data_IF_333633197289
#
_entry.id   IF_333633197289
#
_cell.length_a   1.000
_cell.length_b   1.000
_cell.length_c   1.000
_cell.angle_alpha   90.00
_cell.angle_beta   90.00
_cell.angle_gamma   90.00
#
_symmetry.space_group_name_H-M   'P 1'
#
loop_
_entity.id
_entity.type
_entity.pdbx_description
1 polymer ?
#
# COMPACT_ATOMS: atom_id res chain seq x y z
N UNK A 1 -14.28 4.98 21.45
CA UNK A 1 -13.21 5.83 22.80
C UNK A 1 -11.99 6.28 21.81
N UNK A 2 -11.08 5.71 20.84
CA UNK A 2 -10.03 6.53 20.07
C UNK A 2 -10.10 7.80 19.79
N UNK A 3 -11.45 7.70 18.13
CA UNK A 3 -11.53 8.66 17.82
C UNK A 3 -11.90 9.96 18.65
N UNK A 4 -12.85 9.94 20.03
CA UNK A 4 -13.34 10.79 20.87
C UNK A 4 -11.11 11.55 21.21
N UNK A 5 -10.56 10.79 21.77
CA UNK A 5 -9.42 11.09 22.37
C UNK A 5 -8.64 11.52 21.34
N UNK A 6 -8.37 12.10 20.38
CA UNK A 6 -7.92 12.36 18.87
C UNK A 6 -8.61 13.31 18.61
N UNK A 7 -10.07 14.19 18.69
CA UNK A 7 -10.63 15.14 18.59
C UNK A 7 -10.72 16.24 20.08
N UNK A 8 -10.63 15.54 20.89
CA UNK A 8 -10.10 16.15 22.67
C UNK A 8 -8.69 16.57 22.66
N UNK A 9 -7.65 16.13 21.95
CA UNK A 9 -6.73 16.08 22.16
C UNK A 9 -6.08 18.03 21.23
N UNK A 10 -6.71 17.63 19.98
CA UNK A 10 -6.73 18.57 19.02
C UNK A 10 -6.10 18.37 18.29
N UNK A 11 -5.37 16.51 17.83
CA UNK A 11 -4.39 16.49 17.09
C UNK A 11 -5.21 15.38 16.16
N UNK A 12 -6.38 16.21 15.39
CA UNK A 12 -7.04 15.64 14.09
C UNK A 12 -6.53 15.21 13.11
N UNK A 13 -5.28 15.68 12.61
CA UNK A 13 -4.78 15.56 11.11
C UNK A 13 -3.73 14.82 11.27
N UNK A 14 -2.65 14.85 10.10
CA UNK A 14 -2.24 14.01 9.79
C UNK A 14 -0.58 13.61 10.61
N UNK A 15 -0.61 14.04 11.66
CA UNK A 15 0.11 14.21 12.98
C UNK A 15 -0.85 13.89 14.29
N UNK A 16 -0.12 13.00 15.38
CA UNK A 16 -0.79 12.60 16.24
C UNK A 16 -0.59 11.35 16.74
N UNK A 17 0.01 11.21 18.04
CA UNK A 17 0.56 10.05 19.00
C UNK A 17 -0.78 8.58 18.31
N UNK A 18 -1.43 8.83 17.83
CA UNK A 18 -2.02 7.47 17.19
C UNK A 18 -1.39 6.99 15.59
N UNK A 19 -1.04 7.62 14.99
CA UNK A 19 -0.48 7.51 13.65
C UNK A 19 0.98 6.27 14.08
N UNK A 20 1.84 6.90 15.09
CA UNK A 20 3.02 6.50 15.64
C UNK A 20 3.11 5.17 16.03
N UNK A 21 1.69 4.82 17.31
CA UNK A 21 1.18 3.79 17.58
C UNK A 21 0.54 2.78 17.11
N UNK A 22 -0.16 3.54 16.11
CA UNK A 22 -0.46 2.38 15.15
C UNK A 22 0.46 1.77 14.01
N UNK A 23 1.31 2.52 13.48
CA UNK A 23 2.45 1.97 13.21
C UNK A 23 3.56 0.79 13.55
N UNK A 24 3.83 1.23 14.76
CA UNK A 24 4.59 0.43 15.48
C UNK A 24 4.06 -1.07 15.79
N UNK A 25 2.93 -1.14 16.48
CA UNK A 25 1.83 -1.97 16.72
C UNK A 25 1.54 -3.03 15.08
N UNK A 26 1.25 -1.87 13.98
CA UNK A 26 0.76 -2.94 12.94
C UNK A 26 2.09 -3.95 12.36
N UNK A 27 3.96 -2.56 12.62
CA UNK A 27 4.70 -3.33 12.26
C UNK A 27 5.37 -4.53 12.92
N UNK A 28 5.10 -4.65 14.53
CA UNK A 28 5.15 -6.00 15.46
C UNK A 28 4.23 -6.59 14.99
N UNK A 29 2.66 -6.50 14.37
CA UNK A 29 1.74 -7.59 14.64
C UNK A 29 2.10 -8.41 13.48
N UNK A 30 2.44 -7.94 12.21
CA UNK A 30 3.36 -8.34 10.63
C UNK A 30 4.52 -8.91 10.99
N UNK A 31 5.35 -8.61 11.89
CA UNK A 31 6.57 -8.89 11.99
C UNK A 31 7.73 -8.27 10.75
N UNK A 32 7.36 -7.36 10.55
CA UNK A 32 8.31 -6.76 10.37
C UNK A 32 8.78 -5.06 10.78
N UNK A 33 10.17 -4.65 10.24
CA UNK A 33 10.91 -3.77 11.16
C UNK A 33 10.04 -2.25 10.69
N UNK A 34 9.26 -2.46 9.85
CA UNK A 34 8.62 -1.02 9.71
C UNK A 34 7.58 -1.07 9.10
N UNK A 35 6.38 -0.33 9.45
CA UNK A 35 5.08 0.12 9.30
C UNK A 35 4.99 1.48 8.72
N UNK A 36 4.19 1.65 7.58
CA UNK A 36 4.29 3.33 7.17
C UNK A 36 2.75 3.02 6.78
N UNK A 37 1.85 4.38 7.71
CA UNK A 37 0.67 4.84 7.58
C UNK A 37 0.46 5.53 6.18
N UNK A 38 -0.62 5.58 5.44
CA UNK A 38 -1.19 6.21 4.43
C UNK A 38 -2.55 6.55 4.21
N UNK A 39 -3.25 7.22 3.54
CA UNK A 39 -4.20 7.54 3.68
C UNK A 39 -5.56 6.41 3.16
N UNK A 40 -4.92 5.85 2.40
CA UNK A 40 -5.87 3.99 1.65
C UNK A 40 -4.52 3.37 1.25
N UNK A 41 -5.30 2.20 0.72
CA UNK A 41 -4.03 1.22 -0.17
C UNK A 41 -3.85 1.72 -1.03
N UNK A 42 -4.51 2.42 -2.08
CA UNK A 42 -3.77 3.17 -3.46
C UNK A 42 -2.84 3.91 -3.57
N UNK A 43 -2.80 4.51 -2.35
CA UNK A 43 -1.75 5.19 -2.20
C UNK A 43 -0.49 4.76 -1.48
N UNK A 44 -0.75 3.54 -0.84
CA UNK A 44 0.43 3.00 -0.35
C UNK A 44 1.02 2.04 -1.43
N UNK A 45 0.41 1.76 -2.10
CA UNK A 45 1.22 1.18 -3.56
C UNK A 45 1.66 2.06 -4.36
N UNK A 46 1.14 2.94 -4.85
CA UNK A 46 1.81 4.07 -5.17
C UNK A 46 3.64 4.47 -4.74
N UNK A 47 3.03 4.75 -3.35
CA UNK A 47 3.93 5.32 -2.41
C UNK A 47 5.16 4.20 -2.52
N UNK A 48 5.24 2.61 -2.66
CA UNK A 48 6.04 1.85 -2.34
C UNK A 48 6.86 1.45 -3.71
N UNK A 49 5.82 1.78 -5.34
CA UNK A 49 6.63 1.79 -5.79
C UNK A 49 7.48 2.86 -6.28
N UNK A 50 6.78 3.88 -6.24
CA UNK A 50 7.79 5.27 -5.64
C UNK A 50 9.42 5.27 -4.76
N UNK A 51 9.40 4.54 -3.58
CA UNK A 51 10.33 4.54 -2.80
C UNK A 51 11.12 3.14 -3.30
N UNK A 52 11.02 2.25 -4.38
CA UNK A 52 11.56 1.52 -4.94
C UNK A 52 12.58 1.71 -6.29
N UNK A 53 12.48 3.01 -6.47
CA UNK A 53 12.28 3.74 -8.19
C UNK A 53 11.94 3.42 -8.83
N UNK A 54 10.69 2.77 -9.25
CA UNK A 54 10.03 2.38 -10.55
C UNK A 54 9.36 4.01 -11.20
N UNK A 55 9.82 3.10 -12.58
CA UNK A 55 9.61 4.90 -13.46
C UNK A 55 9.21 4.11 -15.20
N UNK A 56 9.58 5.41 -16.19
CA UNK A 56 9.15 5.12 -17.35
C UNK A 56 9.25 4.13 -18.21
N UNK A 57 10.82 3.41 -17.67
CA UNK A 57 11.01 2.47 -18.41
C UNK A 57 11.03 0.69 -18.06
N UNK A 58 10.80 0.39 -16.95
CA UNK A 58 10.58 -0.47 -15.72
C UNK A 58 9.07 -1.10 -16.07
N UNK A 59 8.97 -2.13 -15.85
CA UNK A 59 7.99 -3.13 -16.26
C UNK A 59 7.52 -3.71 -14.71
N UNK A 60 6.49 -4.16 -14.48
CA UNK A 60 6.04 -4.81 -12.96
C UNK A 60 5.19 -5.66 -13.79
N UNK A 61 5.17 -6.83 -13.19
CA UNK A 61 4.51 -8.05 -13.37
C UNK A 61 3.22 -8.01 -12.41
N UNK A 62 2.13 -8.42 -12.90
CA UNK A 62 0.89 -8.06 -12.01
C UNK A 62 -0.67 -9.17 -12.40
N UNK A 63 -0.89 -10.04 -11.65
CA UNK A 63 -2.18 -10.53 -11.83
C UNK A 63 -3.16 -10.09 -12.68
N UNK A 64 -3.69 -10.82 -13.89
CA UNK A 64 -4.89 -10.21 -14.45
C UNK A 64 -6.11 -10.32 -13.88
N UNK A 65 -6.32 -11.11 -12.95
CA UNK A 65 -7.40 -11.19 -11.44
C UNK A 65 -6.63 -10.30 -10.37
N UNK A 66 -7.14 -8.74 -10.15
CA UNK A 66 -6.97 -8.18 -9.46
C UNK A 66 -7.70 -6.74 -9.06
N UNK A 67 -8.05 -6.12 -8.18
CA UNK A 67 -8.41 -4.91 -7.89
C UNK A 67 -7.80 -3.88 -8.77
N UNK A 68 -8.28 -2.93 -9.20
CA UNK A 68 -7.50 -2.06 -10.74
C UNK A 68 -6.57 -1.50 -10.26
N UNK A 69 -6.53 -1.01 -8.76
CA UNK A 69 -5.82 0.08 -8.09
C UNK A 69 -4.35 -0.42 -8.61
N UNK A 70 -4.10 -1.82 -8.43
CA UNK A 70 -2.67 -2.62 -8.67
C UNK A 70 -2.03 -2.14 -10.34
N UNK A 71 -2.89 -2.10 -11.25
CA UNK A 71 -2.48 -1.75 -12.42
C UNK A 71 -2.45 0.01 -12.66
N UNK A 72 -3.36 0.51 -11.92
CA UNK A 72 -3.18 1.97 -12.18
C UNK A 72 -1.99 3.19 -11.26
N UNK A 73 -1.48 2.10 -9.66
CA UNK A 73 -0.55 2.64 -9.88
C UNK A 73 0.75 2.28 -10.36
N UNK A 74 1.03 0.83 -11.00
CA UNK A 74 1.77 1.02 -11.64
C UNK A 74 1.95 1.87 -12.92
N UNK A 75 0.64 2.34 -13.10
CA UNK A 75 0.74 3.72 -14.90
C UNK A 75 1.13 4.74 -14.07
N UNK A 76 0.73 4.70 -12.76
CA UNK A 76 0.90 6.63 -12.03
C UNK A 76 2.27 7.06 -11.79
N UNK A 77 3.08 5.75 -11.73
CA UNK A 77 4.64 5.57 -12.00
C UNK A 77 5.56 6.21 -13.25
N UNK A 78 4.22 6.05 -14.63
CA UNK A 78 5.03 5.65 -15.76
C UNK A 78 5.36 4.31 -15.97
N UNK A 79 5.42 3.51 -15.45
CA UNK A 79 6.11 2.27 -15.78
C UNK A 79 4.66 1.47 -16.74
N UNK A 80 5.03 0.29 -17.04
CA UNK A 80 4.45 -0.90 -18.01
C UNK A 80 3.81 -1.89 -17.10
N UNK A 81 2.58 -1.76 -17.09
CA UNK A 81 2.07 -3.40 -16.25
C UNK A 81 2.35 -4.64 -17.43
N UNK A 82 2.71 -5.82 -16.80
CA UNK A 82 3.10 -7.09 -17.58
C UNK A 82 1.57 -7.95 -16.85
N UNK A 83 0.53 -8.20 -17.23
CA UNK A 83 -0.36 -9.09 -17.01
C UNK A 83 0.02 -10.10 -17.58
N UNK A 84 -0.03 -11.26 -15.89
CA UNK A 84 0.04 -12.88 -15.91
C UNK A 84 -1.56 -13.13 -15.59
N UNK A 85 -1.32 -14.21 -16.19
CA UNK A 85 -2.43 -15.13 -15.70
C UNK A 85 -3.11 -15.84 -13.93
N UNK A 86 -4.16 -16.01 -13.28
CA UNK A 86 -4.30 -16.50 -12.46
C UNK A 86 -3.99 -17.82 -11.99
N UNK A 87 -4.41 -18.80 -11.06
CA UNK A 87 -4.19 -20.13 -11.26
C UNK A 87 -5.84 -20.12 -10.63
N UNK A 88 -6.69 -21.31 -11.81
CA UNK A 88 -7.97 -20.98 -11.24
C UNK A 88 -8.36 -21.99 -9.72
N UNK A 89 -7.55 -22.39 -8.89
CA UNK A 89 -8.05 -22.98 -7.89
C UNK A 89 -7.90 -21.91 -6.95
N UNK A 90 -6.46 -21.34 -6.75
CA UNK A 90 -6.19 -20.10 -5.74
C UNK A 90 -6.07 -18.83 -5.98
N UNK A 91 -6.92 -18.59 -7.56
CA UNK A 91 -6.73 -16.96 -8.10
C UNK A 91 -5.90 -15.80 -7.50
N UNK A 92 -5.27 -16.56 -7.41
CA UNK A 92 -2.99 -15.92 -7.42
C UNK A 92 -2.62 -15.79 -8.60
N UNK A 93 -1.61 -15.45 -9.01
CA UNK A 93 -0.39 -15.53 -10.02
C UNK A 93 -0.23 -16.72 -9.90
N UNK A 94 -0.51 -17.38 -11.15
CA UNK A 94 0.16 -18.54 -11.33
C UNK A 94 1.64 -18.31 -11.73
N UNK A 95 2.91 -19.08 -11.25
CA UNK A 95 4.26 -19.12 -11.15
C UNK A 95 4.57 -19.95 -11.81
#
# INVERSE_FOLDING_TARGET
KLVSKAVRSGWVSSKGKFIQEFEENFAKYIGAKHAIATSNGTSALHLALKALGVGLRDEVIIPTLTFASVANTVIYTGSKPVLIDSHPEYWCINP
#
